data_IF_321847287745
#
_entry.id   IF_321847287745
#
_cell.length_a   1.000
_cell.length_b   1.000
_cell.length_c   1.000
_cell.angle_alpha   90.00
_cell.angle_beta   90.00
_cell.angle_gamma   90.00
#
_symmetry.space_group_name_H-M   'P 1'
#
loop_
_entity.id
_entity.type
_entity.pdbx_description
1 polymer ?
#
# COMPACT_ATOMS: atom_id res chain seq x y z
N UNK A 1 25.83 -1.09 2.90
CA UNK A 1 24.26 -1.69 2.92
C UNK A 1 23.81 -2.19 2.83
N UNK A 2 22.99 -2.92 2.05
CA UNK A 2 22.40 -3.41 0.97
C UNK A 2 20.45 -3.67 1.07
N UNK A 3 20.18 -2.55 1.02
CA UNK A 3 18.99 -2.78 1.12
C UNK A 3 18.24 -3.62 -0.20
N UNK A 4 17.46 -4.72 0.38
CA UNK A 4 16.90 -5.68 -0.56
C UNK A 4 15.22 -5.43 -0.54
N UNK A 5 15.31 -5.24 -2.16
CA UNK A 5 13.62 -4.67 -2.41
C UNK A 5 12.72 -6.46 -1.85
N UNK A 6 11.48 -6.71 -1.28
CA UNK A 6 10.57 -7.84 -1.17
C UNK A 6 10.07 -7.51 -2.27
N UNK A 7 9.17 -6.63 -2.66
CA UNK A 7 8.49 -6.43 -4.00
C UNK A 7 7.34 -5.41 -3.96
N UNK A 8 6.49 -5.51 -4.55
CA UNK A 8 5.37 -4.30 -4.81
C UNK A 8 4.03 -4.77 -3.95
N UNK A 9 3.03 -4.33 -3.30
CA UNK A 9 1.87 -4.79 -2.63
C UNK A 9 0.74 -3.12 -3.10
N UNK A 10 -0.61 -4.29 -3.20
CA UNK A 10 -1.45 -3.27 -3.05
C UNK A 10 -2.59 -3.44 -2.63
N UNK A 11 -3.06 -2.23 -1.66
CA UNK A 11 -4.29 -2.42 -0.54
C UNK A 11 -4.98 -1.49 -1.46
N UNK A 12 -6.36 -1.63 -1.14
CA UNK A 12 -7.70 -1.18 -1.46
C UNK A 12 -8.75 -0.82 -0.27
N UNK A 13 -9.32 0.10 0.14
CA UNK A 13 -10.17 0.56 0.99
C UNK A 13 -11.07 1.44 0.72
N UNK A 14 -12.55 1.25 1.25
CA UNK A 14 -13.50 2.46 1.02
C UNK A 14 -13.15 3.43 2.04
N UNK A 15 -12.81 3.10 2.95
CA UNK A 15 -12.61 3.91 3.84
C UNK A 15 -11.68 5.31 4.21
N UNK A 16 -10.39 5.21 3.51
CA UNK A 16 -9.60 6.02 3.36
C UNK A 16 -8.27 5.51 2.88
N UNK A 17 -6.93 6.35 2.43
CA UNK A 17 -5.82 5.96 2.38
C UNK A 17 -5.42 5.38 3.52
N UNK A 18 -5.14 5.65 4.88
CA UNK A 18 -4.61 5.06 5.85
C UNK A 18 -5.00 3.63 5.58
N UNK A 19 -6.29 3.40 5.67
CA UNK A 19 -6.52 1.84 5.63
C UNK A 19 -5.80 1.01 4.50
N UNK A 20 -6.09 1.52 3.28
CA UNK A 20 -5.84 0.90 2.12
C UNK A 20 -4.18 0.84 2.13
N UNK A 21 -3.12 1.35 3.07
CA UNK A 21 -1.76 1.40 2.97
C UNK A 21 -1.52 0.09 4.30
N UNK A 22 -2.60 0.32 5.24
CA UNK A 22 -2.22 -0.59 6.48
C UNK A 22 -2.81 -2.32 5.53
N UNK A 23 -3.56 -2.44 4.61
CA UNK A 23 -4.38 -3.28 4.15
C UNK A 23 -2.97 -4.08 2.93
N UNK A 24 -2.38 -3.41 2.44
CA UNK A 24 -1.55 -3.29 1.69
C UNK A 24 0.02 -3.92 2.50
N UNK A 25 0.24 -3.48 3.80
CA UNK A 25 1.17 -3.82 4.50
C UNK A 25 1.35 -5.01 5.05
N UNK A 26 -0.07 -5.43 5.25
CA UNK A 26 -0.87 -6.77 5.62
C UNK A 26 -0.09 -7.87 4.54
N UNK A 27 -0.70 -7.56 3.30
CA UNK A 27 -0.10 -8.61 2.42
C UNK A 27 1.24 -9.06 2.47
N UNK A 28 2.38 -8.01 2.68
CA UNK A 28 3.39 -7.74 2.13
C UNK A 28 4.36 -8.29 3.60
N UNK A 29 3.66 -8.75 4.53
CA UNK A 29 4.19 -9.46 5.67
C UNK A 29 5.49 -8.03 6.44
N UNK A 30 6.07 -9.56 7.15
CA UNK A 30 7.71 -8.72 7.99
C UNK A 30 8.42 -7.88 6.73
N UNK A 31 8.48 -6.33 7.12
CA UNK A 31 9.27 -5.42 6.25
C UNK A 31 9.86 -4.54 7.46
N UNK A 32 11.16 -4.37 6.65
CA UNK A 32 12.31 -2.73 7.49
C UNK A 32 11.03 -1.77 7.21
N UNK A 33 11.44 -1.36 6.02
CA UNK A 33 10.53 0.22 5.54
C UNK A 33 9.84 -0.20 4.48
N UNK A 34 8.88 0.47 3.75
CA UNK A 34 8.21 0.77 2.72
C UNK A 34 8.09 2.26 2.40
N UNK A 35 8.04 2.50 0.58
CA UNK A 35 7.06 3.31 0.19
C UNK A 35 6.46 3.40 -0.29
N UNK A 36 5.30 4.32 -0.34
CA UNK A 36 4.05 4.44 -1.18
C UNK A 36 4.19 5.34 -2.59
N UNK A 37 4.19 4.20 -3.77
CA UNK A 37 4.64 4.31 -5.45
C UNK A 37 3.34 5.16 -6.07
N UNK A 38 2.20 4.69 -5.55
CA UNK A 38 1.49 5.04 -6.73
C UNK A 38 -0.31 5.29 -5.51
N UNK A 39 -0.84 6.40 -5.20
CA UNK A 39 -2.07 6.61 -4.65
C UNK A 39 -3.17 6.57 -5.47
N UNK A 40 -4.70 6.17 -5.65
CA UNK A 40 -5.10 6.27 -6.64
C UNK A 40 -6.62 6.82 -6.30
N UNK A 41 -7.76 7.42 -6.10
CA UNK A 41 -9.14 7.13 -5.64
C UNK A 41 -10.01 7.19 -7.05
N UNK A 42 -10.80 6.31 -6.86
CA UNK A 42 -11.74 5.91 -8.02
C UNK A 42 -13.17 5.55 -7.26
N UNK A 43 -14.25 5.90 -8.40
CA UNK A 43 -15.89 6.45 -7.60
C UNK A 43 -16.07 7.12 -7.78
N UNK A 44 -17.39 7.55 -7.02
CA UNK A 44 -18.03 8.79 -6.74
C UNK A 44 -19.21 8.35 -6.12
N UNK A 45 -19.68 9.66 -4.88
CA UNK A 45 -20.49 9.43 -4.52
C UNK A 45 -20.03 8.29 -2.81
N UNK A 46 -21.10 7.50 -2.83
CA UNK A 46 -20.93 6.19 -1.53
C UNK A 46 -19.69 5.04 -2.44
N UNK A 47 -19.85 5.08 -3.67
CA UNK A 47 -19.10 4.01 -4.04
C UNK A 47 -17.62 4.47 -4.65
N UNK A 48 -17.31 5.43 -3.48
CA UNK A 48 -15.63 6.00 -3.58
C UNK A 48 -14.69 4.53 -2.94
N UNK A 49 -13.32 4.37 -3.58
CA UNK A 49 -12.75 3.69 -2.72
C UNK A 49 -11.53 4.14 -2.78
N UNK A 50 -10.52 3.98 -2.47
CA UNK A 50 -8.66 4.22 -2.59
C UNK A 50 -8.14 2.78 -2.55
N UNK A 51 -7.06 2.94 -3.60
CA UNK A 51 -5.76 2.44 -3.81
C UNK A 51 -4.58 2.55 -3.69
N UNK A 52 -3.86 1.77 -2.97
CA UNK A 52 -2.15 2.32 -2.45
C UNK A 52 -1.41 1.16 -3.04
N UNK A 53 -0.49 1.72 -3.91
CA UNK A 53 0.65 0.85 -4.05
C UNK A 53 1.85 0.54 -3.13
N UNK A 54 2.57 -0.26 -2.89
CA UNK A 54 3.56 0.36 -1.98
C UNK A 54 5.18 -0.46 -2.75
N UNK A 55 5.91 -0.13 -2.32
CA UNK A 55 7.23 -1.04 -2.31
C UNK A 55 7.62 -0.96 -1.13
N UNK A 56 8.17 -2.77 -0.61
CA UNK A 56 8.82 -2.70 0.64
C UNK A 56 10.02 -3.45 0.54
N UNK A 57 10.57 -3.31 1.69
CA UNK A 57 12.34 -3.78 1.73
C UNK A 57 12.79 -3.94 2.75
N UNK A 58 13.78 -4.79 2.89
CA UNK A 58 14.29 -5.22 4.12
C UNK A 58 15.94 -4.81 3.65
N UNK A 59 16.64 -4.48 5.32
CA UNK A 59 17.88 -4.03 4.90
C UNK A 59 18.84 -4.95 5.48
#
# INVERSE_FOLDING_TARGET
MITKKIGDFTGTSPSGISEAIQNALEKAGEHSRFEVVETTAQGSGTNRHYQVTLSTYND
#
